data_IF_616160641061
#
_entry.id   IF_616160641061
#
_cell.length_a   1.000
_cell.length_b   1.000
_cell.length_c   1.000
_cell.angle_alpha   90.00
_cell.angle_beta   90.00
_cell.angle_gamma   90.00
#
_symmetry.space_group_name_H-M   'P 1'
#
loop_
_entity.id
_entity.type
_entity.pdbx_description
1 polymer ?
#
# COMPACT_ATOMS: atom_id res chain seq x y z
N UNK A 1 -3.83 -12.27 9.56
CA UNK A 1 -4.19 -11.01 10.40
C UNK A 1 -3.96 -10.59 12.08
N UNK A 2 -4.18 -11.55 12.79
CA UNK A 2 -3.10 -11.97 13.86
C UNK A 2 -1.75 -11.55 13.91
N UNK A 3 -0.78 -11.71 13.41
CA UNK A 3 -0.06 -10.76 12.90
C UNK A 3 1.23 -9.47 13.00
N UNK A 4 0.09 -9.22 12.02
CA UNK A 4 -0.07 -7.59 11.64
C UNK A 4 -1.10 -7.21 13.25
N UNK A 5 -1.98 -7.60 13.66
CA UNK A 5 -2.56 -6.80 15.26
C UNK A 5 -1.75 -6.51 16.23
N UNK A 6 -0.88 -8.08 15.86
CA UNK A 6 0.63 -7.41 17.41
C UNK A 6 1.90 -6.68 16.46
N UNK A 7 2.16 -6.53 15.70
CA UNK A 7 2.73 -5.32 15.41
C UNK A 7 2.27 -4.25 15.39
N UNK A 8 1.06 -3.85 15.25
CA UNK A 8 0.42 -2.32 14.99
C UNK A 8 0.63 -2.42 16.84
N UNK A 9 0.20 -3.22 17.88
CA UNK A 9 -0.47 -2.94 18.94
C UNK A 9 1.23 -2.84 19.36
N UNK A 10 2.49 -3.59 18.82
CA UNK A 10 3.71 -2.97 19.66
C UNK A 10 4.00 -1.92 19.04
N UNK A 11 4.11 -1.24 18.09
CA UNK A 11 3.93 0.21 17.70
C UNK A 11 3.38 1.30 18.32
N UNK A 12 2.02 0.95 18.60
CA UNK A 12 1.48 1.81 20.02
C UNK A 12 1.90 1.95 21.13
N UNK A 13 2.53 0.86 21.48
CA UNK A 13 3.45 0.90 22.91
C UNK A 13 4.50 1.33 23.02
N UNK A 14 5.36 1.64 21.91
CA UNK A 14 6.66 2.28 21.19
C UNK A 14 6.05 3.94 21.27
N UNK A 15 4.51 4.40 21.18
CA UNK A 15 3.98 5.76 20.96
C UNK A 15 3.85 6.10 19.59
N UNK A 16 4.00 4.97 18.43
CA UNK A 16 3.97 4.80 16.90
C UNK A 16 2.39 4.71 17.04
N UNK A 17 2.19 5.54 16.06
CA UNK A 17 0.72 5.61 15.15
C UNK A 17 1.24 5.30 13.60
N UNK A 18 1.13 4.12 13.00
CA UNK A 18 0.67 3.92 11.44
C UNK A 18 -0.49 4.87 10.75
N UNK A 19 0.24 5.89 9.94
CA UNK A 19 -1.11 6.20 9.18
C UNK A 19 -0.85 5.53 7.81
N UNK A 20 -0.49 4.41 6.79
CA UNK A 20 -0.92 3.94 5.81
C UNK A 20 -0.15 2.19 6.60
N UNK A 21 -0.84 1.24 5.71
CA UNK A 21 -0.54 0.01 6.63
C UNK A 21 -0.64 -0.68 5.13
N UNK A 22 0.80 -1.43 5.01
CA UNK A 22 1.07 -2.03 3.67
C UNK A 22 1.03 -3.39 4.47
N UNK A 23 -0.06 -4.09 3.34
CA UNK A 23 -0.83 -5.52 3.74
C UNK A 23 0.14 -6.38 2.87
N UNK A 24 1.59 -7.29 2.56
CA UNK A 24 2.34 -8.82 2.28
C UNK A 24 1.06 -9.81 1.92
N UNK A 25 0.66 -9.92 1.32
CA UNK A 25 -0.20 -11.27 1.51
C UNK A 25 0.39 -12.28 0.17
N UNK A 26 0.12 -13.59 -0.42
CA UNK A 26 0.06 -14.32 -1.46
C UNK A 26 -0.99 -14.05 -2.47
N UNK A 27 -2.22 -13.98 -1.70
CA UNK A 27 -3.66 -13.13 -2.61
C UNK A 27 -3.55 -11.98 -2.18
N UNK A 28 -4.87 -11.56 -2.97
CA UNK A 28 -5.11 -10.01 -3.16
C UNK A 28 -6.26 -10.07 -1.62
N UNK A 29 -6.26 -9.07 -0.82
CA UNK A 29 -6.99 -8.85 0.57
C UNK A 29 -8.55 -8.70 -0.06
N UNK A 30 -8.80 -9.56 0.33
CA UNK A 30 -10.68 -9.27 0.97
C UNK A 30 -10.98 -7.73 1.65
N UNK A 31 -12.13 -7.44 1.50
CA UNK A 31 -12.71 -6.29 1.70
C UNK A 31 -13.07 -6.39 3.28
N UNK A 32 -13.55 -7.53 3.32
CA UNK A 32 -13.60 -7.65 4.50
C UNK A 32 -12.85 -7.91 5.69
N UNK A 33 -11.50 -8.18 5.13
CA UNK A 33 -9.99 -8.38 5.85
C UNK A 33 -9.64 -7.03 6.14
N UNK A 34 -9.60 -6.33 4.75
CA UNK A 34 -9.60 -4.82 4.80
C UNK A 34 -10.40 -4.22 5.93
N UNK A 35 -11.54 -4.05 5.97
CA UNK A 35 -12.33 -3.49 7.10
C UNK A 35 -11.63 -3.93 8.43
N UNK A 36 -11.65 -5.08 8.56
CA UNK A 36 -10.68 -5.65 10.54
C UNK A 36 -9.66 -4.49 10.63
N UNK A 37 -8.29 -4.92 9.34
CA UNK A 37 -7.48 -4.47 9.95
C UNK A 37 -7.89 -2.68 9.85
N UNK A 38 -8.57 -2.06 9.48
CA UNK A 38 -8.74 -0.42 9.73
C UNK A 38 -9.20 -0.34 11.05
N UNK A 39 -10.03 -1.14 11.63
CA UNK A 39 -11.03 -1.32 12.93
C UNK A 39 -9.60 -1.33 13.95
N UNK A 40 -9.26 -2.18 13.28
CA UNK A 40 -7.96 -2.44 14.43
C UNK A 40 -6.62 -1.54 14.72
N UNK A 41 -6.63 -0.94 13.73
CA UNK A 41 -5.60 -0.14 13.40
C UNK A 41 -5.87 1.30 13.47
N UNK A 42 -6.94 1.25 13.40
CA UNK A 42 -7.75 2.64 13.49
C UNK A 42 -6.98 4.08 11.99
N UNK A 43 -6.72 3.56 11.06
CA UNK A 43 -6.44 3.94 9.50
C UNK A 43 -7.59 3.62 8.65
N UNK A 44 -7.88 4.67 7.82
CA UNK A 44 -8.70 4.69 6.79
C UNK A 44 -8.52 3.39 6.41
N UNK A 45 -9.63 2.68 5.60
CA UNK A 45 -9.66 1.40 4.63
C UNK A 45 -9.29 1.70 3.16
N UNK A 46 -9.24 2.99 2.91
CA UNK A 46 -8.19 3.63 1.95
C UNK A 46 -6.63 3.45 1.91
N UNK A 47 -6.23 4.07 2.83
CA UNK A 47 -4.90 3.99 3.84
C UNK A 47 -4.58 2.19 4.01
N UNK A 48 -5.29 0.91 3.76
CA UNK A 48 -4.66 -0.42 3.96
C UNK A 48 -4.42 -0.89 2.62
N UNK A 49 -3.43 -1.24 1.92
CA UNK A 49 -2.85 -1.21 0.74
C UNK A 49 -2.48 -3.18 0.55
N UNK A 50 -3.00 -3.34 -0.47
CA UNK A 50 -2.71 -4.99 -0.44
C UNK A 50 -1.87 -5.15 -1.28
N UNK A 51 -0.62 -5.50 -0.98
CA UNK A 51 0.65 -5.60 -1.73
C UNK A 51 0.84 -7.66 -1.88
N UNK A 52 0.09 -7.61 -2.94
CA UNK A 52 0.05 -9.43 -3.28
C UNK A 52 1.97 -9.72 -3.48
N UNK A 53 1.94 -11.33 -3.85
CA UNK A 53 2.83 -11.21 -4.46
C UNK A 53 2.56 -11.17 -6.17
N UNK A 54 3.42 -10.57 -6.53
CA UNK A 54 3.52 -10.53 -7.88
C UNK A 54 5.04 -11.28 -8.21
N UNK A 55 4.74 -12.03 -10.27
CA UNK A 55 6.39 -12.17 -10.84
C UNK A 55 7.27 -11.53 -11.41
N UNK A 56 7.12 -10.20 -10.98
CA UNK A 56 7.81 -9.24 -11.23
C UNK A 56 7.63 -7.76 -10.45
N UNK A 57 8.95 -7.94 -9.94
CA UNK A 57 9.55 -6.47 -8.54
C UNK A 57 8.94 -4.80 -9.87
N UNK A 58 8.81 -5.56 -11.17
CA UNK A 58 8.98 -3.96 -11.88
C UNK A 58 6.79 -3.50 -11.71
N UNK A 59 6.28 -4.73 -11.26
CA UNK A 59 4.55 -4.37 -10.95
C UNK A 59 4.53 -3.47 -10.02
N UNK A 60 5.15 -3.87 -8.83
CA UNK A 60 4.56 -3.26 -7.62
C UNK A 60 4.48 -1.86 -7.65
N UNK A 61 5.70 -1.25 -8.45
CA UNK A 61 5.42 0.35 -8.57
C UNK A 61 3.94 0.71 -8.86
N UNK A 62 3.29 -0.22 -9.87
CA UNK A 62 2.13 0.06 -10.61
C UNK A 62 1.05 -0.43 -9.57
N UNK A 63 1.16 -1.61 -9.52
CA UNK A 63 0.16 -1.76 -8.22
C UNK A 63 -0.13 -0.77 -7.25
N UNK A 64 1.31 -0.38 -6.57
CA UNK A 64 0.82 0.95 -5.44
C UNK A 64 0.18 2.41 -6.32
N UNK A 65 0.58 2.59 -7.68
CA UNK A 65 -0.03 3.76 -8.52
C UNK A 65 -1.47 2.76 -8.44
N UNK A 66 -2.53 1.84 -9.11
CA UNK A 66 -3.70 1.21 -9.23
C UNK A 66 -4.20 1.70 -7.47
N UNK A 67 -3.45 1.54 -6.51
CA UNK A 67 -4.23 1.53 -5.41
C UNK A 67 -3.79 3.26 -4.75
N UNK A 68 -3.38 4.02 -5.32
CA UNK A 68 -3.16 5.41 -5.18
C UNK A 68 -2.94 6.10 -4.26
N UNK A 69 -1.92 5.20 -3.60
CA UNK A 69 -0.48 5.52 -2.72
C UNK A 69 -0.59 6.77 -2.54
N UNK A 70 0.32 7.21 -3.77
CA UNK A 70 1.05 8.26 -3.76
C UNK A 70 0.08 9.90 -3.49
N UNK A 71 -1.23 9.70 -4.04
CA UNK A 71 -2.24 10.59 -3.60
C UNK A 71 -3.12 10.73 -1.55
N UNK A 72 -2.91 9.29 -1.59
CA UNK A 72 -2.54 9.49 0.03
C UNK A 72 -1.70 10.37 1.02
N UNK A 73 -0.59 9.90 -0.15
CA UNK A 73 1.04 10.40 1.15
C UNK A 73 0.80 12.06 0.50
N UNK A 74 0.54 12.41 -0.63
CA UNK A 74 0.01 13.93 -1.18
C UNK A 74 -0.68 14.50 -0.17
N UNK A 75 -2.06 13.99 -0.19
CA UNK A 75 -3.01 14.25 1.07
C UNK A 75 -2.60 14.41 2.96
N UNK A 76 -1.93 13.56 3.01
CA UNK A 76 -1.29 13.37 4.48
C UNK A 76 -0.32 14.22 4.42
N UNK A 77 0.39 14.94 3.62
CA UNK A 77 1.47 16.16 3.80
C UNK A 77 1.17 17.41 3.17
N UNK A 78 -0.26 17.38 2.94
CA UNK A 78 -0.81 18.89 2.20
C UNK A 78 -0.01 18.89 1.06
N UNK A 79 0.37 18.04 0.31
CA UNK A 79 1.47 18.63 -0.80
C UNK A 79 0.77 19.13 -2.04
N UNK A 80 0.75 19.82 -2.58
CA UNK A 80 -0.05 20.39 -3.97
C UNK A 80 0.12 19.85 -5.34
N UNK A 81 1.51 18.77 -5.08
CA UNK A 81 1.65 17.79 -6.28
C UNK A 81 1.06 16.63 -6.73
N UNK A 82 -0.03 16.48 -7.40
CA UNK A 82 -0.52 14.90 -7.65
C UNK A 82 0.36 14.44 -8.41
N UNK A 83 1.13 13.40 -7.18
CA UNK A 83 1.83 12.29 -7.46
C UNK A 83 1.55 11.35 -8.96
N UNK A 84 1.68 12.00 -10.17
CA UNK A 84 1.88 11.61 -11.08
C UNK A 84 2.93 10.52 -11.78
N UNK A 85 2.59 9.24 -11.45
CA UNK A 85 3.73 8.50 -11.69
C UNK A 85 4.05 8.18 -13.70
N UNK A 86 4.18 9.75 -14.00
CA UNK A 86 4.28 9.64 -15.40
C UNK A 86 5.12 9.03 -16.19
N UNK A 87 6.72 8.52 -15.73
CA UNK A 87 8.04 8.04 -16.16
C UNK A 87 8.00 6.59 -15.98
N UNK A 88 6.83 5.72 -15.51
CA UNK A 88 7.20 4.30 -14.70
C UNK A 88 6.94 3.78 -16.19
N UNK A 89 5.51 4.10 -16.87
CA UNK A 89 4.98 3.31 -17.72
C UNK A 89 6.10 3.14 -19.18
N UNK A 90 7.07 3.79 -19.29
CA UNK A 90 8.03 3.31 -20.34
C UNK A 90 9.53 2.34 -19.54
N UNK A 91 9.37 2.09 -18.58
CA UNK A 91 10.07 1.48 -17.92
C UNK A 91 9.65 -0.38 -17.87
N UNK A 92 7.90 -0.20 -17.76
CA UNK A 92 7.46 -1.51 -18.02
C UNK A 92 7.51 -1.98 -19.47
N UNK A 93 7.33 -0.74 -20.49
CA UNK A 93 7.36 -1.02 -21.91
C UNK A 93 8.88 -1.76 -22.48
N UNK A 94 9.50 -1.37 -21.57
CA UNK A 94 10.67 -1.62 -22.14
C UNK A 94 11.04 -2.92 -21.19
N UNK A 95 11.11 -3.30 -20.54
CA UNK A 95 11.14 -4.30 -19.49
C UNK A 95 10.29 -5.55 -19.77
N UNK A 96 8.91 -5.73 -20.13
CA UNK A 96 8.29 -6.54 -21.22
C UNK A 96 8.17 -6.61 -22.39
N UNK A 97 9.18 -5.88 -23.13
CA UNK A 97 10.32 -6.58 -24.24
C UNK A 97 11.15 -7.22 -24.32
N UNK A 98 11.55 -7.84 -23.14
CA UNK A 98 12.93 -8.62 -23.20
C UNK A 98 12.90 -9.75 -22.31
N UNK A 99 11.38 -10.17 -22.33
CA UNK A 99 10.73 -11.46 -21.28
C UNK A 99 9.90 -11.94 -22.46
#
# INVERSE_FOLDING_TARGET
AKPCQHSVKLLREAGLKPDILLCRSELPLEEATRRKLSLFCQVPAASVISLHDMSNIYRVPLLLAEQEIGTHICKHFCLNRTATIAPCLSLSDAVFSNV
#
